data_IF_929337776319
#
_entry.id   IF_929337776319
#
_cell.length_a   1.000
_cell.length_b   1.000
_cell.length_c   1.000
_cell.angle_alpha   90.00
_cell.angle_beta   90.00
_cell.angle_gamma   90.00
#
_symmetry.space_group_name_H-M   'P 1'
#
loop_
_entity.id
_entity.type
_entity.pdbx_description
1 polymer ?
#
# COMPACT_ATOMS: atom_id res chain seq x y z
N UNK A 1 -3.15 2.76 4.62
CA UNK A 1 -1.86 3.20 5.78
C UNK A 1 -0.98 3.28 4.99
N UNK A 2 0.21 4.11 5.42
CA UNK A 2 1.68 3.48 4.88
C UNK A 2 2.17 2.80 5.24
N UNK A 3 2.63 1.50 4.44
CA UNK A 3 3.21 0.58 4.50
C UNK A 3 4.54 0.90 4.58
N UNK A 4 5.50 0.60 5.51
CA UNK A 4 7.13 0.45 5.58
C UNK A 4 8.11 -0.57 5.85
N UNK A 5 6.98 -1.27 5.08
CA UNK A 5 7.69 -3.16 5.06
C UNK A 5 6.59 -3.86 5.03
N UNK A 6 5.96 -3.43 6.02
CA UNK A 6 4.23 -4.30 6.15
C UNK A 6 3.67 -4.75 5.01
N UNK A 7 3.88 -6.23 4.86
CA UNK A 7 3.01 -6.88 3.60
C UNK A 7 4.04 -7.11 2.71
N UNK A 8 5.06 -6.96 2.54
CA UNK A 8 6.64 -6.82 1.48
C UNK A 8 6.31 -5.50 1.09
N UNK A 9 6.14 -4.50 1.45
CA UNK A 9 5.26 -3.26 0.65
C UNK A 9 6.12 -2.25 1.50
N UNK A 10 6.92 -1.55 0.51
CA UNK A 10 7.87 -0.25 1.17
C UNK A 10 7.67 0.81 0.55
N UNK A 11 7.02 1.75 1.49
CA UNK A 11 6.82 2.85 1.40
C UNK A 11 5.76 3.56 0.04
N UNK A 12 4.85 2.64 0.27
CA UNK A 12 3.78 2.71 -0.19
C UNK A 12 2.18 2.59 0.57
N UNK A 13 0.98 3.50 0.02
CA UNK A 13 -0.26 3.76 0.94
C UNK A 13 -1.09 2.67 0.29
N UNK A 14 -1.68 1.91 0.98
CA UNK A 14 -2.18 0.67 0.75
C UNK A 14 -3.13 0.42 1.85
N UNK A 15 -4.07 -0.50 1.26
CA UNK A 15 -5.55 -0.67 2.22
C UNK A 15 -4.93 -1.82 2.68
N UNK A 16 -4.31 -1.76 3.76
CA UNK A 16 -4.20 -2.88 4.89
C UNK A 16 -5.21 -2.99 5.93
N UNK A 17 -5.94 -3.32 6.33
CA UNK A 17 -6.24 -3.39 7.85
C UNK A 17 -5.83 -2.87 8.86
N UNK A 18 -6.23 -1.36 9.07
CA UNK A 18 -5.14 -0.79 10.65
C UNK A 18 -5.76 -0.10 11.64
N UNK A 19 -5.46 -0.24 12.76
CA UNK A 19 -5.87 0.17 14.54
C UNK A 19 -5.86 1.98 14.03
N UNK A 20 -6.65 2.64 13.70
CA UNK A 20 -6.40 4.25 14.03
C UNK A 20 -7.11 3.88 15.83
N UNK A 21 -6.30 5.28 15.58
CA UNK A 21 -6.65 5.68 17.59
C UNK A 21 -6.66 7.15 17.33
N UNK A 22 -6.28 7.84 19.02
CA UNK A 22 -6.01 9.56 18.99
C UNK A 22 -5.21 9.67 18.15
N UNK A 23 -3.98 9.33 18.09
CA UNK A 23 -2.43 10.08 17.55
C UNK A 23 -2.55 9.18 15.67
N UNK A 24 -3.64 8.73 15.00
CA UNK A 24 -3.41 8.59 13.87
C UNK A 24 -3.20 7.30 13.57
N UNK A 25 -2.59 6.50 12.50
CA UNK A 25 -2.62 5.12 12.51
C UNK A 25 -1.69 4.62 13.67
N UNK A 26 -2.04 3.66 14.42
CA UNK A 26 -1.80 3.13 15.64
C UNK A 26 -1.40 2.11 14.85
N UNK A 27 -1.54 1.02 14.35
CA UNK A 27 -0.85 -0.23 14.31
C UNK A 27 -1.33 -0.69 12.69
N UNK A 28 -0.63 -1.25 12.26
CA UNK A 28 -1.02 -2.07 10.57
C UNK A 28 -1.01 -3.75 11.06
N UNK A 29 -1.98 -4.34 10.89
CA UNK A 29 -2.27 -5.84 10.98
C UNK A 29 -1.86 -6.39 10.25
N UNK A 30 -0.80 -7.10 9.96
CA UNK A 30 -0.21 -8.18 9.25
C UNK A 30 -0.36 -8.91 9.63
N UNK A 31 -1.81 -9.39 8.61
CA UNK A 31 -1.89 -10.43 8.15
C UNK A 31 -1.51 -12.12 7.42
N UNK A 32 -1.57 -12.97 7.77
CA UNK A 32 -1.08 -14.13 6.59
C UNK A 32 -2.00 -14.45 5.45
N UNK A 33 -1.68 -13.83 4.23
CA UNK A 33 -2.31 -14.18 2.99
C UNK A 33 -2.29 -15.44 2.61
N UNK A 34 -3.09 -16.15 2.02
CA UNK A 34 -3.11 -16.96 1.14
C UNK A 34 -2.64 -16.98 -0.24
N UNK A 35 -2.41 -17.85 -0.97
CA UNK A 35 -1.72 -17.63 -2.04
C UNK A 35 -2.19 -16.49 -3.30
N UNK A 36 -4.06 -17.42 -3.17
CA UNK A 36 -5.06 -16.15 -3.99
C UNK A 36 -4.86 -14.89 -3.42
N UNK A 37 -5.35 -14.45 -1.82
CA UNK A 37 -5.14 -13.20 -1.58
C UNK A 37 -4.09 -12.22 -1.84
N UNK A 38 -3.00 -13.02 -1.71
CA UNK A 38 -1.65 -12.66 -2.09
C UNK A 38 -1.10 -11.92 -3.91
N UNK A 39 -1.92 -13.09 -4.46
CA UNK A 39 -2.27 -12.20 -5.91
C UNK A 39 -2.79 -11.50 -6.19
N UNK A 40 -3.93 -11.30 -5.09
CA UNK A 40 -4.96 -10.14 -5.34
C UNK A 40 -4.72 -9.03 -4.87
N UNK A 41 -3.49 -8.76 -3.66
CA UNK A 41 -3.05 -7.93 -3.31
C UNK A 41 -2.16 -7.22 -4.11
N UNK A 42 -1.22 -8.39 -5.09
CA UNK A 42 -0.16 -7.92 -5.85
C UNK A 42 -0.76 -7.32 -6.87
N UNK A 43 -1.69 -7.61 -7.60
CA UNK A 43 -2.99 -7.06 -8.52
C UNK A 43 -3.11 -5.45 -8.31
N UNK A 44 -3.44 -5.39 -7.04
CA UNK A 44 -3.56 -4.00 -6.66
C UNK A 44 -2.61 -3.01 -6.29
N UNK A 45 -1.57 -3.60 -5.99
CA UNK A 45 -0.07 -3.03 -5.69
C UNK A 45 0.35 -2.60 -7.31
N UNK A 46 -0.19 -3.46 -8.10
CA UNK A 46 0.40 -3.00 -9.61
C UNK A 46 -0.07 -1.99 -9.92
N UNK A 47 -1.55 -1.91 -9.87
CA UNK A 47 -2.70 -0.87 -10.34
C UNK A 47 -2.38 0.55 -9.57
N UNK A 48 -1.74 0.10 -8.30
CA UNK A 48 -1.30 1.76 -7.72
C UNK A 48 -0.28 2.47 -8.26
N UNK A 49 0.90 1.77 -8.45
CA UNK A 49 2.21 1.45 -9.17
C UNK A 49 1.66 2.47 -10.55
N UNK A 50 1.07 1.56 -11.03
CA UNK A 50 1.03 2.27 -12.46
C UNK A 50 0.28 3.53 -12.47
N UNK A 51 -0.79 4.00 -11.64
CA UNK A 51 -1.35 5.26 -11.47
C UNK A 51 -0.39 6.23 -10.67
N UNK A 52 0.36 5.64 -10.15
CA UNK A 52 1.51 6.40 -9.30
C UNK A 52 2.79 7.35 -10.29
N UNK A 53 3.38 6.09 -11.27
CA UNK A 53 3.70 6.61 -12.52
C UNK A 53 3.38 7.65 -13.89
N UNK A 54 1.89 7.06 -13.81
CA UNK A 54 1.03 8.09 -14.89
C UNK A 54 0.52 9.31 -13.98
N UNK A 55 0.60 9.13 -12.73
CA UNK A 55 0.94 11.00 -11.81
C UNK A 55 2.18 11.42 -12.36
N UNK A 56 3.25 10.74 -12.46
CA UNK A 56 4.65 11.47 -12.17
C UNK A 56 4.77 11.51 -13.41
N UNK A 57 4.04 11.00 -14.99
CA UNK A 57 3.94 11.30 -15.87
C UNK A 57 3.63 12.97 -16.23
N UNK A 58 2.92 12.71 -15.28
CA UNK A 58 1.57 13.84 -15.84
C UNK A 58 2.25 15.33 -15.32
N UNK A 59 2.71 14.88 -13.97
CA UNK A 59 2.88 16.10 -12.60
C UNK A 59 4.79 15.57 -12.35
N UNK A 60 5.85 15.98 -12.86
CA UNK A 60 7.13 15.86 -12.44
C UNK A 60 7.32 15.77 -10.38
N UNK A 61 6.79 17.34 -10.18
CA UNK A 61 6.90 17.81 -8.53
C UNK A 61 6.68 16.61 -8.00
N UNK A 62 6.19 14.80 -8.19
CA UNK A 62 5.86 14.20 -7.47
C UNK A 62 6.90 12.84 -7.28
N UNK A 63 7.96 13.11 -7.88
CA UNK A 63 8.74 12.06 -8.01
C UNK A 63 10.17 12.64 -6.80
#
# INVERSE_FOLDING_TARGET
AYCDGQFGVKGRYVGVPTVIGAGGVERILEISLNADEQTMFDNSLTAVEGLIEDCIKLDPSLG
#
